data_IF_417812083010
#
_entry.id   IF_417812083010
#
_cell.length_a   1.000
_cell.length_b   1.000
_cell.length_c   1.000
_cell.angle_alpha   90.00
_cell.angle_beta   90.00
_cell.angle_gamma   90.00
#
_symmetry.space_group_name_H-M   'P 1'
#
loop_
_entity.id
_entity.type
_entity.pdbx_description
1 polymer ?
#
# COMPACT_ATOMS: atom_id res chain seq x y z
N UNK A 1 -2.87 25.97 6.30
CA UNK A 1 -2.87 25.12 7.18
C UNK A 1 -1.90 23.57 6.18
N UNK A 2 -0.76 23.18 6.51
CA UNK A 2 0.05 22.37 6.27
C UNK A 2 -0.61 20.75 6.51
N UNK A 3 -0.51 20.09 5.60
CA UNK A 3 -1.33 18.58 5.84
C UNK A 3 -0.01 17.96 6.30
N UNK A 4 0.36 18.13 8.12
CA UNK A 4 1.23 17.41 8.61
C UNK A 4 0.15 15.84 8.74
N UNK A 5 0.84 15.08 7.81
CA UNK A 5 0.89 13.50 8.27
C UNK A 5 1.76 12.69 6.50
N UNK A 6 2.20 12.01 6.90
CA UNK A 6 2.97 10.94 5.36
C UNK A 6 3.65 11.55 4.25
N UNK A 7 3.72 13.65 4.41
CA UNK A 7 4.27 13.86 3.22
C UNK A 7 5.55 14.35 3.16
N UNK A 8 6.07 14.41 4.35
CA UNK A 8 7.91 14.53 4.41
C UNK A 8 8.43 13.75 4.94
N UNK A 9 7.92 12.47 5.56
CA UNK A 9 8.70 11.38 5.71
C UNK A 9 9.50 11.57 7.32
N UNK A 10 8.82 12.45 8.32
CA UNK A 10 9.15 12.44 9.58
C UNK A 10 8.84 11.33 10.54
N UNK A 11 7.36 10.92 9.83
CA UNK A 11 6.84 9.94 10.33
C UNK A 11 6.32 9.04 8.97
N UNK A 12 7.74 8.15 9.12
CA UNK A 12 8.01 7.19 8.02
C UNK A 12 6.80 6.35 7.58
N UNK A 13 5.39 5.89 8.87
CA UNK A 13 4.79 5.01 8.52
C UNK A 13 3.68 5.89 9.24
N UNK A 14 2.34 6.07 8.27
CA UNK A 14 0.70 5.37 9.25
C UNK A 14 0.45 4.69 9.52
N UNK A 15 -0.06 4.80 10.28
CA UNK A 15 -0.75 3.28 10.91
C UNK A 15 -2.04 2.93 10.77
N UNK A 16 -1.96 1.83 9.84
CA UNK A 16 -3.41 1.27 9.61
C UNK A 16 -3.90 1.10 10.22
N UNK A 17 -5.72 2.12 9.93
CA UNK A 17 -6.75 1.23 10.82
C UNK A 17 -7.02 0.03 10.43
N UNK A 18 -6.96 -0.58 11.21
CA UNK A 18 -7.70 -2.15 11.15
C UNK A 18 -9.08 -1.84 10.74
N UNK A 19 -10.00 -1.92 10.01
CA UNK A 19 -11.24 -1.72 9.47
C UNK A 19 -12.36 -3.45 10.02
N UNK A 20 -12.12 -4.27 10.86
CA UNK A 20 -12.35 -5.54 10.47
C UNK A 20 -13.93 -5.69 9.50
N UNK A 21 -12.98 -5.27 8.37
CA UNK A 21 -14.39 -5.10 7.17
C UNK A 21 -14.10 -6.25 6.32
N UNK A 22 -14.56 -7.69 7.08
CA UNK A 22 -14.46 -8.82 7.06
C UNK A 22 -14.59 -8.98 4.98
N UNK A 23 -13.74 -9.69 4.99
CA UNK A 23 -13.31 -9.44 3.07
C UNK A 23 -14.19 -10.00 2.24
N UNK A 24 -15.42 -9.61 2.02
CA UNK A 24 -16.56 -10.03 1.68
C UNK A 24 -16.91 -9.57 0.12
N UNK A 25 -16.59 -9.95 -0.64
CA UNK A 25 -17.34 -9.28 -2.34
C UNK A 25 -18.72 -8.22 -2.13
N UNK A 26 -19.85 -8.43 -0.80
CA UNK A 26 -20.88 -7.72 -0.78
C UNK A 26 -20.61 -6.86 -0.67
N UNK A 27 -21.59 -5.52 -1.44
CA UNK A 27 -20.80 -4.04 -2.49
C UNK A 27 -20.72 -3.03 -1.25
N UNK A 28 -21.31 -3.14 -0.15
CA UNK A 28 -21.70 -1.56 0.67
C UNK A 28 -21.20 -1.27 1.68
N UNK A 29 -19.88 -2.05 2.01
CA UNK A 29 -19.09 -1.61 3.16
C UNK A 29 -18.16 -0.55 2.73
N UNK A 30 -18.13 0.41 3.57
CA UNK A 30 -17.29 2.05 3.35
C UNK A 30 -15.69 1.66 3.64
N UNK A 31 -14.67 0.86 2.75
CA UNK A 31 -13.78 0.54 2.64
C UNK A 31 -12.95 1.62 2.59
N UNK A 32 -13.54 2.76 2.02
CA UNK A 32 -12.40 4.41 1.45
C UNK A 32 -12.40 4.94 3.13
N UNK A 33 -10.96 4.53 3.50
CA UNK A 33 -10.49 5.16 4.53
C UNK A 33 -9.68 6.16 5.24
N UNK A 34 -8.53 5.95 3.80
CA UNK A 34 -7.74 6.90 3.90
C UNK A 34 -7.27 7.08 1.94
N UNK A 35 -7.69 8.65 2.01
CA UNK A 35 -7.27 8.71 0.61
C UNK A 35 -5.61 8.85 0.51
N UNK A 36 -5.53 8.87 -0.38
CA UNK A 36 -3.55 8.64 -1.28
C UNK A 36 -3.69 9.87 -2.41
N UNK A 37 -2.99 10.30 -2.74
CA UNK A 37 -2.78 10.75 -3.93
C UNK A 37 -1.92 10.23 -4.67
N UNK A 38 -2.07 10.28 -5.76
CA UNK A 38 -1.35 9.13 -6.81
C UNK A 38 -0.06 10.59 -7.53
N UNK A 39 1.13 10.29 -7.00
CA UNK A 39 2.21 11.33 -7.33
C UNK A 39 2.68 9.63 -8.22
N UNK A 40 3.15 10.27 -9.65
CA UNK A 40 4.72 9.57 -10.13
C UNK A 40 6.10 9.04 -9.30
N UNK A 41 6.48 8.06 -9.16
CA UNK A 41 7.49 8.11 -8.67
C UNK A 41 7.74 8.06 -6.99
N UNK A 42 6.21 8.01 -6.35
CA UNK A 42 5.94 8.24 -5.19
C UNK A 42 5.55 6.72 -4.47
N UNK A 43 6.10 6.60 -3.17
CA UNK A 43 5.10 5.60 -2.43
C UNK A 43 4.46 6.07 -1.50
N UNK A 44 3.35 4.86 -0.82
CA UNK A 44 2.44 5.06 0.52
C UNK A 44 2.93 3.80 1.03
N UNK A 45 3.24 4.45 2.52
CA UNK A 45 3.58 3.19 3.14
C UNK A 45 2.55 3.32 4.72
N UNK A 46 1.50 2.12 5.18
CA UNK A 46 1.03 2.53 6.05
C UNK A 46 1.65 0.97 6.97
N UNK A 47 1.46 1.41 8.06
CA UNK A 47 2.12 0.44 9.43
C UNK A 47 0.74 -0.44 10.14
N UNK A 48 0.83 -1.78 9.51
CA UNK A 48 -0.36 -2.83 10.02
C UNK A 48 -0.36 -3.10 11.43
N UNK A 49 1.34 -3.34 12.27
CA UNK A 49 1.35 -3.68 13.57
C UNK A 49 2.45 -4.76 13.73
N UNK A 50 2.44 -5.08 14.33
CA UNK A 50 3.53 -6.39 15.02
C UNK A 50 2.54 -7.42 15.28
N UNK A 51 2.34 -8.56 13.86
CA UNK A 51 1.89 -9.59 13.95
C UNK A 51 2.49 -11.46 14.12
N UNK A 52 1.75 -12.29 14.76
CA UNK A 52 2.46 -13.27 14.86
C UNK A 52 1.37 -14.42 15.09
N UNK A 53 2.10 -15.51 14.20
CA UNK A 53 1.19 -16.76 14.26
C UNK A 53 0.18 -16.70 13.60
N UNK A 54 -1.09 -17.40 13.54
CA UNK A 54 -1.98 -17.88 12.43
C UNK A 54 -3.04 -16.54 12.50
N UNK A 55 -2.99 -15.66 11.12
CA UNK A 55 -4.11 -14.77 11.20
C UNK A 55 -4.56 -14.83 9.35
N UNK A 56 -6.12 -14.24 9.33
CA UNK A 56 -6.53 -13.59 8.34
C UNK A 56 -5.74 -12.44 7.66
N UNK A 57 -4.62 -11.80 6.86
CA UNK A 57 -4.66 -10.82 6.48
C UNK A 57 -4.92 -10.36 5.17
N UNK A 58 -5.49 -9.11 4.64
CA UNK A 58 -5.57 -8.85 2.93
C UNK A 58 -5.86 -6.89 3.37
N UNK A 59 -6.02 -6.68 2.16
CA UNK A 59 -6.11 -4.86 2.18
C UNK A 59 -6.92 -5.18 0.75
N UNK A 60 -7.67 -4.02 0.47
CA UNK A 60 -8.72 -3.32 -0.29
C UNK A 60 -8.54 -2.03 -0.99
N UNK A 61 -8.18 -1.67 -2.39
CA UNK A 61 -7.83 -0.63 -2.88
C UNK A 61 -9.27 -0.17 -3.89
N UNK A 62 -9.48 1.05 -4.23
CA UNK A 62 -10.58 1.70 -4.91
C UNK A 62 -9.35 2.61 -5.72
N UNK A 63 -9.15 2.14 -6.78
CA UNK A 63 -7.87 3.11 -7.43
C UNK A 63 -8.55 3.50 -8.89
N UNK A 64 -8.86 4.53 -9.28
CA UNK A 64 -9.00 5.35 -10.59
C UNK A 64 -8.24 4.83 -11.81
N UNK A 65 -9.08 4.49 -13.05
CA UNK A 65 -8.33 4.38 -14.30
C UNK A 65 -6.86 5.35 -14.53
N UNK A 66 -5.87 4.87 -15.55
CA UNK A 66 -4.91 5.42 -15.57
C UNK A 66 -3.76 5.77 -14.56
N UNK A 67 -3.53 4.74 -14.01
CA UNK A 67 -2.73 4.52 -13.15
C UNK A 67 -1.50 3.44 -12.82
N UNK A 68 -0.96 3.26 -12.55
CA UNK A 68 0.03 2.01 -12.45
C UNK A 68 0.73 2.31 -11.27
N UNK A 69 0.71 0.68 -10.74
CA UNK A 69 0.87 1.04 -9.06
C UNK A 69 1.12 -0.71 -8.51
N UNK A 70 1.94 -0.73 -7.71
CA UNK A 70 2.00 -2.19 -7.15
C UNK A 70 1.39 -1.90 -5.32
N UNK A 71 1.37 -3.40 -5.00
CA UNK A 71 0.50 -3.15 -3.97
C UNK A 71 1.36 -4.64 -3.15
N UNK A 72 1.96 -4.28 -2.03
CA UNK A 72 2.73 -5.70 -0.97
C UNK A 72 2.78 -5.29 0.40
N UNK A 73 2.69 -6.50 1.10
CA UNK A 73 2.57 -6.62 2.66
C UNK A 73 4.80 -6.61 3.44
N UNK A 74 4.91 -5.93 3.64
CA UNK A 74 6.46 -6.63 3.62
C UNK A 74 6.69 -6.49 5.31
N UNK A 75 7.26 -7.02 5.78
CA UNK A 75 7.65 -6.85 6.99
C UNK A 75 8.86 -5.88 7.29
N UNK A 76 9.31 -5.48 8.44
CA UNK A 76 9.91 -4.69 8.47
C UNK A 76 11.76 -4.92 7.97
N UNK A 77 11.84 -6.08 8.02
CA UNK A 77 13.30 -5.91 6.92
C UNK A 77 13.35 -5.52 5.60
N UNK A 78 12.24 -6.02 5.35
CA UNK A 78 12.07 -5.60 3.31
C UNK A 78 11.66 -4.33 3.48
N UNK A 79 10.64 -3.81 4.00
CA UNK A 79 10.02 -2.56 3.89
C UNK A 79 11.32 -1.59 4.12
N UNK A 80 12.45 -1.78 4.87
CA UNK A 80 13.59 -1.27 4.77
C UNK A 80 14.31 -1.21 3.38
N UNK A 81 14.74 -2.29 3.30
CA UNK A 81 15.57 -2.90 1.56
C UNK A 81 14.04 -1.97 0.70
N UNK A 82 12.85 -2.04 0.58
CA UNK A 82 12.20 -1.31 -0.08
C UNK A 82 12.74 0.35 -0.40
N UNK A 83 12.54 1.15 0.89
CA UNK A 83 12.73 2.55 0.89
C UNK A 83 14.36 2.98 0.28
N UNK A 84 15.17 2.10 1.10
CA UNK A 84 16.71 1.83 0.46
C UNK A 84 17.25 1.68 -0.96
N UNK A 85 16.50 1.42 -1.79
CA UNK A 85 16.69 0.53 -3.23
C UNK A 85 17.24 -0.46 -3.11
N UNK A 86 17.25 -1.02 -2.21
CA UNK A 86 18.12 -2.43 -2.19
C UNK A 86 17.01 -3.67 -2.79
N UNK A 87 17.40 -4.69 -3.00
CA UNK A 87 16.70 -5.58 -3.44
C UNK A 87 15.72 -6.74 -1.84
N UNK A 88 15.04 -6.66 -2.19
CA UNK A 88 13.47 -7.14 -1.38
C UNK A 88 12.76 -8.13 -1.68
N UNK A 89 11.88 -8.81 -0.93
CA UNK A 89 11.43 -9.84 -1.18
C UNK A 89 9.94 -10.12 -0.04
N UNK A 90 9.20 -11.27 -0.42
CA UNK A 90 8.18 -11.45 0.92
C UNK A 90 8.62 -12.18 1.97
N UNK A 91 8.56 -12.05 3.06
CA UNK A 91 9.17 -12.71 4.07
C UNK A 91 8.13 -13.89 4.29
N UNK A 92 6.88 -14.23 3.48
CA UNK A 92 6.01 -15.52 3.81
C UNK A 92 5.70 -15.70 2.20
N UNK A 93 5.27 -16.92 1.70
CA UNK A 93 4.51 -17.14 0.54
C UNK A 93 3.27 -16.36 0.03
N UNK A 94 2.53 -16.37 1.23
CA UNK A 94 1.16 -16.24 1.48
C UNK A 94 1.11 -14.22 1.16
N UNK A 95 2.10 -14.02 2.23
CA UNK A 95 2.02 -12.45 1.72
C UNK A 95 2.33 -12.28 0.37
N UNK A 96 3.03 -12.92 -0.21
CA UNK A 96 3.54 -12.65 -2.00
C UNK A 96 1.74 -12.65 -2.79
N UNK A 97 1.53 -13.75 -1.91
CA UNK A 97 0.25 -14.16 -2.96
C UNK A 97 -0.79 -12.83 -2.74
N UNK A 98 -0.84 -11.82 -2.30
CA UNK A 98 -1.07 -10.64 -1.88
C UNK A 98 -0.67 -9.57 -2.54
N UNK A 99 0.50 -10.12 -3.57
CA UNK A 99 1.35 -8.81 -4.45
C UNK A 99 0.62 -8.69 -5.41
N UNK A 100 0.16 -6.94 -5.66
CA UNK A 100 -0.73 -6.97 -6.70
C UNK A 100 0.51 -6.34 -7.74
N UNK A 101 0.61 -6.08 -8.83
CA UNK A 101 1.55 -5.34 -10.18
C UNK A 101 -0.01 -4.93 -11.14
N UNK A 102 -0.05 -3.76 -11.30
CA UNK A 102 -1.60 -3.09 -11.87
C UNK A 102 -1.34 -2.24 -12.97
N UNK A 103 -1.64 -1.98 -13.81
CA UNK A 103 -1.54 -0.86 -14.92
C UNK A 103 -3.09 -0.68 -15.38
N UNK A 104 -3.83 0.71 -14.61
CA UNK A 104 -4.80 0.77 -15.15
C UNK A 104 -5.14 2.15 -16.33
N UNK A 105 -3.96 1.79 -17.10
CA UNK A 105 -3.90 2.62 -18.14
C UNK A 105 -5.49 2.07 -18.90
N UNK A 106 -6.16 3.53 -20.31
CA UNK A 106 -7.31 3.78 -20.18
C UNK A 106 -8.04 2.27 -20.66
N UNK A 107 -8.90 1.40 -20.70
CA UNK A 107 -9.70 1.00 -21.45
C UNK A 107 -10.99 1.87 -21.35
N UNK A 108 -10.94 3.03 -22.23
CA UNK A 108 -12.31 3.67 -22.97
C UNK A 108 -13.08 4.30 -21.78
N UNK A 109 -12.65 4.24 -20.42
CA UNK A 109 -14.32 4.54 -19.52
C UNK A 109 -13.68 5.76 -18.60
N UNK A 110 -13.61 6.48 -17.69
CA UNK A 110 -14.44 7.25 -16.44
C UNK A 110 -14.86 6.04 -15.57
N UNK A 111 -13.81 5.38 -14.42
CA UNK A 111 -14.43 4.64 -13.70
C UNK A 111 -13.48 4.45 -12.73
N UNK A 112 -13.50 3.76 -11.45
CA UNK A 112 -12.61 3.47 -10.49
C UNK A 112 -12.88 1.50 -10.53
N UNK A 113 -11.53 0.93 -10.32
CA UNK A 113 -11.67 -0.36 -9.97
C UNK A 113 -11.64 -1.04 -8.60
N UNK A 114 -11.72 -1.56 -7.87
CA UNK A 114 -12.23 -2.22 -6.45
C UNK A 114 -11.72 -3.16 -6.51
N UNK A 115 -10.47 -3.75 -5.80
CA UNK A 115 -9.47 -4.59 -5.52
C UNK A 115 -9.22 -5.17 -4.31
N UNK A 116 -9.69 -6.35 -4.30
CA UNK A 116 -9.86 -6.69 -2.41
C UNK A 116 -8.55 -8.37 -2.66
N UNK A 117 -7.73 -7.89 -1.62
CA UNK A 117 -6.94 -9.34 -1.95
C UNK A 117 -7.00 -9.82 -0.50
N UNK A 118 -6.97 -10.89 0.06
CA UNK A 118 -6.85 -11.59 1.66
C UNK A 118 -5.94 -13.10 1.69
N UNK A 119 -5.32 -13.19 2.19
CA UNK A 119 -4.89 -14.83 2.48
C UNK A 119 -4.93 -15.45 4.13
N UNK A 120 -5.11 -16.45 4.02
CA UNK A 120 -4.57 -16.63 5.72
C UNK A 120 -3.15 -17.30 5.84
N UNK A 121 -2.13 -16.85 6.56
CA UNK A 121 -1.15 -17.28 6.76
C UNK A 121 -0.54 -17.43 8.42
N UNK A 122 0.34 -17.87 8.36
CA UNK A 122 1.19 -18.22 9.54
C UNK A 122 2.73 -17.36 9.62
N UNK A 123 2.35 -16.21 10.18
CA UNK A 123 3.40 -15.26 10.59
C UNK A 123 4.61 -15.43 11.60
N UNK A 124 5.76 -15.22 11.11
CA UNK A 124 6.54 -14.87 12.48
C UNK A 124 6.41 -13.55 12.84
N UNK A 125 6.83 -13.37 13.93
CA UNK A 125 6.48 -12.29 15.25
C UNK A 125 7.57 -11.06 14.52
N UNK A 126 6.47 -10.22 13.45
CA UNK A 126 7.53 -9.03 13.19
C UNK A 126 6.73 -8.12 13.39
N UNK A 127 6.82 -6.67 12.56
CA UNK A 127 6.38 -5.76 12.42
C UNK A 127 5.93 -5.92 11.02
N UNK A 128 4.68 -5.69 10.20
CA UNK A 128 4.13 -5.91 9.01
C UNK A 128 3.70 -4.03 8.41
N UNK A 129 3.69 -4.17 7.10
CA UNK A 129 3.19 -2.61 6.66
C UNK A 129 2.89 -3.17 5.05
N UNK A 130 1.97 -2.20 4.66
CA UNK A 130 1.12 -2.31 3.44
C UNK A 130 2.03 -1.39 2.61
N UNK A 131 2.75 -1.48 1.60
CA UNK A 131 3.02 -0.84 0.24
C UNK A 131 2.61 -0.60 -0.70
N UNK A 132 2.51 0.43 -1.19
CA UNK A 132 1.83 0.79 -2.37
C UNK A 132 2.57 2.02 -3.01
N UNK A 133 3.41 1.02 -3.96
CA UNK A 133 4.02 2.13 -4.83
C UNK A 133 3.70 2.47 -5.99
N UNK A 134 4.10 3.48 -6.26
CA UNK A 134 3.20 4.52 -7.24
C UNK A 134 4.53 4.62 -8.14
N UNK A 135 5.03 3.85 -8.87
CA UNK A 135 6.42 3.71 -9.69
C UNK A 135 7.49 4.64 -9.37
N UNK A 136 7.61 4.27 -7.71
CA UNK A 136 8.94 4.50 -7.29
C UNK A 136 10.17 3.58 -7.63
N UNK A 137 9.62 2.17 -7.72
CA UNK A 137 10.30 1.35 -8.06
C UNK A 137 10.21 0.52 -9.08
N UNK A 138 10.68 -0.14 -9.93
CA UNK A 138 10.50 -0.83 -11.19
C UNK A 138 9.96 -2.63 -10.70
N UNK A 139 10.68 -3.17 -9.77
CA UNK A 139 10.75 -3.97 -10.07
C UNK A 139 11.70 -4.71 -7.70
N UNK A 140 12.08 -5.68 -7.77
CA UNK A 140 12.05 -6.09 -6.25
C UNK A 140 13.69 -6.15 -6.15
N UNK A 141 14.50 -5.90 -7.31
CA UNK A 141 15.82 -5.48 -8.09
C UNK A 141 16.62 -4.70 -7.48
N UNK A 142 17.62 -4.90 -6.57
CA UNK A 142 18.22 -3.04 -6.64
C UNK A 142 18.07 -2.50 -7.44
N UNK A 143 17.77 -1.16 -7.27
CA UNK A 143 17.37 -0.31 -8.22
C UNK A 143 18.78 1.12 -7.21
N UNK A 144 19.03 2.05 -7.76
CA UNK A 144 19.82 3.42 -7.99
C UNK A 144 18.55 4.15 -7.57
N UNK A 145 17.65 3.86 -6.00
CA UNK A 145 17.04 5.30 -6.00
C UNK A 145 17.38 6.36 -5.57
N UNK A 146 16.82 7.36 -6.15
CA UNK A 146 17.18 8.96 -5.24
C UNK A 146 15.89 9.27 -4.43
N UNK A 147 16.61 9.15 -3.13
CA UNK A 147 15.79 9.76 -2.31
C UNK A 147 15.28 11.19 -2.56
N UNK A 148 14.36 11.54 -3.00
CA UNK A 148 14.03 13.19 -3.25
C UNK A 148 13.64 13.97 -2.35
N UNK A 149 14.78 15.26 -2.35
CA UNK A 149 14.53 15.99 -0.97
C UNK A 149 13.49 16.24 -0.49
N UNK A 150 12.80 16.76 0.63
CA UNK A 150 11.81 17.41 0.76
C UNK A 150 11.17 18.37 0.25
N UNK A 151 12.39 19.39 -0.20
CA UNK A 151 11.67 20.06 -1.09
C UNK A 151 11.50 19.75 -2.52
N UNK A 152 12.37 18.98 -3.01
CA UNK A 152 11.96 18.11 -4.67
C UNK A 152 10.20 17.47 -4.35
N UNK A 153 10.37 16.92 -3.46
CA UNK A 153 8.37 16.36 -3.27
C UNK A 153 7.46 17.07 -2.92
N UNK A 154 8.14 18.16 -1.97
CA UNK A 154 6.70 19.68 -2.15
C UNK A 154 6.87 20.51 -3.19
N UNK A 155 7.73 20.50 -4.00
CA UNK A 155 7.72 21.23 -5.35
C UNK A 155 7.30 20.79 -6.40
N UNK A 156 7.29 19.42 -6.32
CA UNK A 156 6.37 18.59 -7.25
C UNK A 156 4.96 18.44 -7.37
N UNK A 157 4.53 18.43 -5.76
CA UNK A 157 3.09 18.73 -5.14
C UNK A 157 2.87 19.99 -5.77
N UNK A 158 3.35 20.44 -5.33
CA UNK A 158 2.58 22.40 -5.14
C UNK A 158 3.09 22.73 -6.99
N UNK A 159 3.90 22.06 -7.68
CA UNK A 159 3.85 22.01 -9.73
C UNK A 159 3.43 21.92 -9.76
N UNK A 160 2.61 20.44 -9.91
CA UNK A 160 1.40 19.62 -10.80
C UNK A 160 0.44 20.54 -10.54
N UNK A 161 0.02 21.19 -8.57
CA UNK A 161 -1.06 21.72 -8.60
C UNK A 161 -1.50 23.10 -9.28
N UNK A 162 -0.21 23.80 -9.84
CA UNK A 162 -0.41 25.00 -10.66
C UNK A 162 -0.05 25.16 -11.89
N UNK A 163 0.00 24.15 -12.63
CA UNK A 163 0.64 23.93 -14.11
C UNK A 163 -0.33 22.68 -14.80
N UNK A 164 -1.11 23.58 -16.01
CA UNK A 164 -1.93 22.88 -17.08
C UNK A 164 -1.23 21.64 -17.29
N UNK A 165 -0.53 20.73 -17.14
CA UNK A 165 0.02 19.02 -17.31
C UNK A 165 -0.49 18.44 -16.18
N UNK A 166 -1.72 18.32 -16.59
CA UNK A 166 -2.70 17.33 -16.18
C UNK A 166 -2.75 16.33 -16.19
N UNK A 167 -1.35 15.52 -16.58
CA UNK A 167 -1.66 13.69 -15.77
C UNK A 167 -1.94 13.92 -13.94
N UNK A 168 -3.85 14.00 -14.50
CA UNK A 168 -4.39 14.46 -13.04
C UNK A 168 -3.91 13.86 -11.97
N UNK A 169 -3.71 13.64 -10.71
CA UNK A 169 -3.63 13.28 -8.99
C UNK A 169 -4.53 13.08 -8.60
N UNK A 170 -4.74 11.74 -9.09
CA UNK A 170 -6.27 11.10 -8.83
C UNK A 170 -5.88 10.80 -7.36
N UNK A 171 -7.06 10.65 -6.41
CA UNK A 171 -7.43 10.53 -5.02
C UNK A 171 -7.93 9.36 -4.82
N UNK A 172 -7.49 8.35 -4.47
CA UNK A 172 -7.83 6.95 -4.19
C UNK A 172 -7.97 6.27 -2.93
N UNK A 173 -8.29 5.33 -2.77
CA UNK A 173 -8.55 5.15 -1.12
C UNK A 173 -8.31 3.47 -0.89
N UNK A 174 -7.83 3.30 0.05
CA UNK A 174 -7.66 1.81 0.69
C UNK A 174 -7.72 1.57 2.02
N UNK A 175 -8.04 0.02 2.31
CA UNK A 175 -8.39 -0.17 3.87
C UNK A 175 -7.37 -1.62 3.49
N UNK A 176 -7.15 -2.24 5.08
CA UNK A 176 -6.51 -3.03 5.38
C UNK A 176 -7.13 -3.80 6.44
N UNK A 177 -7.28 -5.07 7.00
CA UNK A 177 -7.77 -6.08 7.66
C UNK A 177 -7.33 -7.34 8.11
N UNK A 178 -6.77 -7.21 9.22
CA UNK A 178 -6.35 -8.28 10.01
C UNK A 178 -6.89 -9.01 11.24
N UNK A 179 -7.85 -10.16 10.75
CA UNK A 179 -7.77 -11.20 12.19
C UNK A 179 -7.11 -12.21 12.71
N UNK A 180 -6.80 -12.46 14.20
CA UNK A 180 -5.81 -13.30 14.41
C UNK A 180 -7.09 -14.58 14.26
N UNK A 181 -6.42 -15.73 13.97
CA UNK A 181 -7.17 -17.12 13.80
C UNK A 181 -6.86 -18.10 15.16
N UNK A 182 -7.67 -18.46 15.98
CA UNK A 182 -7.58 -19.26 17.04
C UNK A 182 -7.23 -20.53 15.98
N UNK A 183 -5.78 -21.06 16.42
CA UNK A 183 -5.71 -22.33 15.93
C UNK A 183 -6.37 -23.78 16.58
N UNK A 184 -6.91 -24.26 15.56
CA UNK A 184 -8.14 -25.21 15.82
C UNK A 184 -7.03 -26.17 17.26
N UNK A 185 -7.15 -26.03 18.32
CA UNK A 185 -6.76 -26.65 19.50
C UNK A 185 -8.05 -28.35 19.68
N UNK A 186 -7.09 -29.13 18.66
CA UNK A 186 -8.01 -30.37 19.14
C UNK A 186 -7.35 -30.39 20.47
N UNK A 187 -8.65 -30.58 20.90
CA UNK A 187 -8.83 -31.10 22.52
C UNK A 187 -8.53 -32.77 22.46
N UNK A 188 -7.69 -32.99 22.52
CA UNK A 188 -7.38 -34.41 22.92
C UNK A 188 -7.01 -34.65 24.55
#
# INVERSE_FOLDING_TARGET
MIPIDGFFGDYRYETCADKDVGFTPNEDQNWDSFPISSYRDYYHICKIGYVEGYVSIGWGINVPQGLTFSVSVLNNENVNKFINGEAYGHSNINLAELALDMDTSPSDGSGSTRILKYTDAELIGDNYYLVINLQYRNDYISDEVREKSRTERFSLWYGDVTTENNEQIKRFFYSVDVDYKEGDQESQ
#
